data_IF_826392820768
#
_entry.id   IF_826392820768
#
_cell.length_a   1.000
_cell.length_b   1.000
_cell.length_c   1.000
_cell.angle_alpha   90.00
_cell.angle_beta   90.00
_cell.angle_gamma   90.00
#
_symmetry.space_group_name_H-M   'P 1'
#
loop_
_entity.id
_entity.type
_entity.pdbx_description
1 polymer ?
#
# COMPACT_ATOMS: atom_id res chain seq x y z
N UNK A 1 0.42 -19.52 1.69
CA UNK A 1 1.21 -19.97 3.39
C UNK A 1 2.19 -20.84 3.63
N UNK A 2 1.69 -22.22 3.45
CA UNK A 2 2.97 -23.69 3.26
C UNK A 2 4.06 -23.17 3.13
N UNK A 3 4.19 -22.77 1.80
CA UNK A 3 5.40 -22.59 1.31
C UNK A 3 6.20 -21.43 2.13
N UNK A 4 5.64 -20.31 2.43
CA UNK A 4 6.26 -19.52 3.62
C UNK A 4 6.82 -19.69 4.85
N UNK A 5 6.03 -20.82 5.45
CA UNK A 5 6.05 -21.39 6.86
C UNK A 5 7.32 -22.13 6.27
N UNK A 6 7.17 -22.73 5.23
CA UNK A 6 8.84 -23.66 5.12
C UNK A 6 9.75 -22.64 4.82
N UNK A 7 10.15 -22.07 4.58
CA UNK A 7 10.76 -20.91 4.02
C UNK A 7 11.14 -20.44 5.46
N UNK A 8 10.63 -19.70 6.29
CA UNK A 8 10.48 -19.70 7.48
C UNK A 8 11.51 -20.52 8.70
N UNK A 9 11.36 -22.07 8.40
CA UNK A 9 12.07 -22.95 9.17
C UNK A 9 13.22 -23.21 8.50
N UNK A 10 13.55 -22.71 7.38
CA UNK A 10 14.98 -23.40 6.81
C UNK A 10 15.61 -22.33 7.25
N UNK A 11 15.06 -21.24 7.14
CA UNK A 11 16.26 -19.98 7.85
C UNK A 11 16.24 -19.64 9.01
N UNK A 12 16.24 -20.84 10.00
CA UNK A 12 15.88 -20.85 11.44
C UNK A 12 15.06 -19.74 12.21
N UNK A 13 14.05 -19.37 11.77
CA UNK A 13 13.49 -18.21 12.12
C UNK A 13 12.38 -18.65 13.43
N UNK A 14 12.54 -18.62 14.81
CA UNK A 14 12.45 -19.40 15.60
C UNK A 14 10.92 -18.39 16.16
N UNK A 15 10.98 -17.52 16.24
CA UNK A 15 9.42 -16.46 16.70
C UNK A 15 8.61 -17.18 15.97
N UNK A 16 7.44 -16.80 16.42
CA UNK A 16 6.17 -17.20 16.27
C UNK A 16 5.78 -16.07 14.52
N UNK A 17 5.63 -16.16 13.54
CA UNK A 17 5.17 -15.12 12.61
C UNK A 17 3.52 -15.36 12.23
N UNK A 18 2.40 -14.73 12.38
CA UNK A 18 1.18 -15.00 11.82
C UNK A 18 0.97 -15.01 10.70
N UNK A 19 0.69 -16.26 10.18
CA UNK A 19 0.40 -16.43 8.19
C UNK A 19 -0.79 -16.46 8.14
N UNK A 20 -1.25 -15.17 7.28
CA UNK A 20 -2.72 -14.87 6.78
C UNK A 20 -2.63 -14.98 5.21
N UNK A 21 -3.38 -15.70 4.60
CA UNK A 21 -4.72 -15.55 3.05
C UNK A 21 -5.20 -14.42 3.39
N UNK A 22 -5.25 -13.60 2.43
CA UNK A 22 -6.43 -12.84 2.54
C UNK A 22 -5.84 -11.72 1.44
N UNK A 23 -7.23 -10.99 0.85
CA UNK A 23 -7.39 -9.97 -0.07
C UNK A 23 -6.90 -8.67 0.64
N UNK A 24 -5.88 -7.68 -0.83
CA UNK A 24 -5.06 -6.49 0.52
C UNK A 24 -5.90 -5.55 0.41
N UNK A 25 -7.57 -5.64 0.06
CA UNK A 25 -8.08 -4.30 0.32
C UNK A 25 -8.55 -4.54 1.76
N UNK A 26 -8.78 -5.97 2.45
CA UNK A 26 -9.34 -6.76 3.59
C UNK A 26 -8.57 -6.93 4.91
N UNK A 27 -6.92 -5.86 4.19
CA UNK A 27 -6.04 -6.40 5.40
C UNK A 27 -6.38 -5.52 6.54
N UNK A 28 -6.18 -5.73 7.68
CA UNK A 28 -6.55 -5.04 9.02
C UNK A 28 -4.62 -4.80 9.65
N UNK A 29 -4.90 -3.39 10.58
CA UNK A 29 -3.29 -3.44 10.98
C UNK A 29 -3.17 -4.73 12.07
N UNK A 30 -2.47 -5.22 12.05
CA UNK A 30 -1.98 -6.23 13.34
C UNK A 30 -2.23 -6.02 14.52
N UNK A 31 -2.11 -4.56 14.76
CA UNK A 31 -1.72 -3.91 16.72
C UNK A 31 -2.52 -2.63 16.19
N UNK A 32 -3.10 -1.72 17.46
CA UNK A 32 -2.88 -0.55 17.71
C UNK A 32 -1.75 0.37 17.84
N UNK A 33 -1.01 -0.06 18.22
CA UNK A 33 0.30 0.45 17.87
C UNK A 33 1.24 0.43 16.11
N UNK A 34 1.42 1.56 16.37
CA UNK A 34 1.89 2.03 15.02
C UNK A 34 3.52 0.95 14.30
N UNK A 35 2.93 0.45 13.19
CA UNK A 35 4.20 -0.30 13.03
C UNK A 35 4.44 0.02 11.74
N UNK A 36 5.58 -0.75 10.87
CA UNK A 36 5.63 -0.74 9.21
C UNK A 36 5.13 -2.02 8.59
N UNK A 37 4.35 -1.87 7.36
CA UNK A 37 3.96 -2.17 5.95
C UNK A 37 4.65 -1.70 5.23
N UNK A 38 5.56 -3.59 4.74
CA UNK A 38 6.52 -3.29 3.66
C UNK A 38 5.96 -4.31 2.82
N UNK A 39 5.30 -3.89 1.62
CA UNK A 39 5.07 -4.98 0.48
C UNK A 39 5.88 -4.52 -1.16
N UNK A 40 5.73 -5.95 -2.04
CA UNK A 40 6.19 -5.54 -3.45
C UNK A 40 5.23 -6.40 -3.78
N UNK A 41 3.62 -5.30 -4.40
CA UNK A 41 2.53 -5.51 -4.59
C UNK A 41 2.53 -5.85 -6.10
N UNK A 42 2.02 -6.63 -6.95
CA UNK A 42 1.88 -6.43 -8.27
C UNK A 42 1.79 -5.63 -9.25
N UNK A 43 2.45 -5.39 -10.26
CA UNK A 43 2.68 -4.52 -11.06
C UNK A 43 2.78 -4.73 -12.56
N UNK A 44 1.90 -4.05 -12.94
CA UNK A 44 2.12 -4.34 -14.49
C UNK A 44 1.22 -5.85 -15.56
N UNK A 45 2.21 -6.69 -16.09
CA UNK A 45 1.73 -8.12 -16.37
C UNK A 45 1.04 -8.57 -15.54
N UNK A 46 1.17 -8.68 -13.89
CA UNK A 46 1.43 -9.60 -13.19
C UNK A 46 -0.42 -9.35 -12.52
N UNK A 47 -1.08 -8.30 -13.28
CA UNK A 47 -2.53 -8.53 -12.60
C UNK A 47 -3.46 -8.93 -13.71
N UNK A 48 -3.05 -8.76 -15.13
CA UNK A 48 -3.83 -9.03 -16.02
C UNK A 48 -3.87 -10.87 -16.25
N UNK A 49 -4.94 -11.34 -16.39
CA UNK A 49 -4.53 -13.20 -17.10
C UNK A 49 -4.06 -12.92 -18.46
N UNK A 50 -3.45 -14.04 -18.38
CA UNK A 50 -2.59 -13.97 -19.43
C UNK A 50 -3.13 -14.10 -20.67
N UNK A 51 -2.79 -12.98 -21.77
CA UNK A 51 -2.91 -12.60 -23.17
C UNK A 51 -3.80 -11.32 -23.51
N UNK A 52 -3.74 -10.64 -23.88
CA UNK A 52 -3.60 -9.13 -23.97
C UNK A 52 -3.60 -7.84 -23.04
N UNK A 53 -2.61 -7.40 -22.97
CA UNK A 53 -2.26 -5.92 -22.39
C UNK A 53 -3.51 -4.95 -22.97
N UNK A 54 -4.64 -4.77 -22.56
CA UNK A 54 -5.46 -3.75 -22.81
C UNK A 54 -5.79 -3.06 -21.84
N UNK A 55 -6.73 -2.09 -22.06
CA UNK A 55 -7.33 -1.16 -21.63
C UNK A 55 -7.96 -1.77 -19.93
N UNK A 56 -8.61 -2.45 -20.30
CA UNK A 56 -9.35 -3.81 -19.14
C UNK A 56 -7.94 -3.78 -18.12
N UNK A 57 -6.42 -3.81 -18.10
CA UNK A 57 -6.21 -5.01 -17.44
C UNK A 57 -5.45 -3.54 -16.73
N UNK A 58 -5.11 -2.38 -17.10
CA UNK A 58 -4.75 -1.29 -16.79
C UNK A 58 -6.22 -0.42 -15.87
N UNK A 59 -7.40 -0.80 -16.05
CA UNK A 59 -8.75 -0.30 -15.43
C UNK A 59 -8.51 -1.59 -14.07
N UNK A 60 -8.32 -2.21 -13.94
CA UNK A 60 -8.35 -3.29 -12.71
C UNK A 60 -7.25 -2.96 -12.07
N UNK A 61 -6.43 -2.81 -12.46
CA UNK A 61 -4.90 -2.13 -11.42
C UNK A 61 -5.24 -0.84 -11.24
N UNK A 62 -5.87 -0.01 -11.86
CA UNK A 62 -6.48 1.43 -10.77
C UNK A 62 -6.99 1.20 -9.76
N UNK A 63 -8.72 0.51 -10.30
CA UNK A 63 -9.39 -0.17 -9.55
C UNK A 63 -8.69 -0.88 -8.16
N UNK A 64 -7.68 -1.52 -8.30
CA UNK A 64 -6.99 -2.39 -7.45
C UNK A 64 -6.34 -1.71 -6.57
N UNK A 65 -5.62 -0.61 -6.88
CA UNK A 65 -4.65 0.21 -5.92
C UNK A 65 -5.61 1.39 -5.64
N UNK A 66 -6.51 1.63 -6.21
CA UNK A 66 -7.50 2.49 -5.51
C UNK A 66 -8.32 2.11 -4.29
N UNK A 67 -8.42 0.81 -4.42
CA UNK A 67 -8.99 0.38 -3.36
C UNK A 67 -8.17 -0.18 -2.18
N UNK A 68 -6.78 -0.01 -2.23
CA UNK A 68 -5.81 -0.81 -1.51
C UNK A 68 -5.13 0.82 -0.87
N UNK A 69 -5.00 1.56 -1.53
CA UNK A 69 -4.83 3.24 -1.03
C UNK A 69 -6.02 3.57 0.22
N UNK A 70 -7.54 3.22 -0.24
CA UNK A 70 -8.26 3.35 0.94
C UNK A 70 -8.25 2.76 2.27
N UNK A 71 -8.05 0.98 1.68
CA UNK A 71 -7.27 0.34 3.12
C UNK A 71 -6.47 0.92 3.76
N UNK A 72 -4.84 1.39 3.49
CA UNK A 72 -4.05 2.31 3.95
C UNK A 72 -4.80 3.14 4.38
N UNK A 73 -5.40 4.09 4.25
CA UNK A 73 -5.83 5.47 5.11
C UNK A 73 -6.99 5.20 5.98
N UNK A 74 -8.03 3.80 6.31
CA UNK A 74 -8.67 3.49 6.98
C UNK A 74 -7.87 3.14 8.22
N UNK A 75 -7.09 1.77 7.66
CA UNK A 75 -7.12 1.13 8.71
C UNK A 75 -5.48 1.33 9.39
N UNK A 76 -4.34 1.99 8.76
CA UNK A 76 -3.03 1.97 9.22
C UNK A 76 -3.03 3.66 9.27
N UNK A 77 -3.63 4.20 10.22
CA UNK A 77 -3.23 5.09 10.41
C UNK A 77 -2.32 5.53 11.68
N UNK A 78 -1.27 6.07 11.55
CA UNK A 78 0.09 6.18 11.88
C UNK A 78 1.43 5.48 11.86
N UNK A 79 0.85 4.66 10.64
CA UNK A 79 1.58 3.61 10.20
C UNK A 79 2.99 4.28 9.23
N UNK A 80 3.58 3.47 9.30
CA UNK A 80 4.93 3.37 8.20
C UNK A 80 4.65 2.42 6.98
N UNK A 81 4.29 2.99 5.32
CA UNK A 81 4.14 1.87 4.64
C UNK A 81 4.99 2.26 3.60
N UNK A 82 5.54 1.04 3.31
CA UNK A 82 6.75 1.30 2.50
C UNK A 82 6.20 -0.04 0.95
N UNK A 83 6.69 0.71 0.10
CA UNK A 83 6.46 -0.18 -1.12
C UNK A 83 7.53 0.03 -2.37
N UNK A 84 7.85 -1.60 -2.79
CA UNK A 84 8.89 -1.76 -3.59
C UNK A 84 8.09 -2.28 -4.85
N UNK A 85 8.50 -1.17 -6.26
CA UNK A 85 8.07 -1.48 -7.08
C UNK A 85 8.83 -0.97 -8.23
N UNK A 86 8.64 -1.06 -9.74
CA UNK A 86 8.97 -0.48 -10.81
C UNK A 86 7.90 0.35 -11.43
N UNK A 87 6.97 0.13 -11.14
CA UNK A 87 5.94 1.25 -11.42
C UNK A 87 6.21 2.64 -10.83
N UNK A 88 6.35 3.25 -11.28
CA UNK A 88 6.96 4.93 -10.58
C UNK A 88 5.32 5.84 -10.75
N UNK A 89 4.77 5.09 -11.60
CA UNK A 89 3.20 5.98 -11.31
C UNK A 89 2.32 5.25 -10.38
N UNK A 90 2.47 4.17 -9.46
CA UNK A 90 2.09 4.01 -8.11
C UNK A 90 1.40 4.52 -7.24
N UNK A 91 1.72 5.23 -6.86
CA UNK A 91 1.34 6.50 -5.81
C UNK A 91 0.17 7.31 -6.26
N UNK A 92 0.17 7.90 -7.40
CA UNK A 92 -1.14 8.41 -7.78
C UNK A 92 -2.02 7.50 -8.30
N UNK A 93 -1.76 6.10 -8.16
CA UNK A 93 -2.75 4.69 -8.56
C UNK A 93 -3.57 4.48 -6.77
N UNK A 94 -2.71 4.88 -6.26
CA UNK A 94 -2.67 4.74 -4.77
C UNK A 94 -3.19 6.14 -4.04
N UNK A 95 -3.58 7.27 -5.04
CA UNK A 95 -4.14 8.39 -4.49
C UNK A 95 -3.43 8.86 -3.03
N UNK A 96 -2.14 8.33 -2.96
CA UNK A 96 -1.37 8.95 -1.68
C UNK A 96 -0.24 9.53 -2.20
N UNK A 97 0.34 10.68 -1.64
CA UNK A 97 1.56 11.22 -1.87
C UNK A 97 2.94 10.68 -0.72
N UNK A 98 3.64 10.40 -1.35
CA UNK A 98 4.86 9.65 -0.80
C UNK A 98 5.58 10.77 -0.02
N UNK A 99 5.65 10.11 0.89
CA UNK A 99 6.70 10.70 2.05
C UNK A 99 8.76 11.12 1.39
N UNK A 100 8.67 9.78 0.93
CA UNK A 100 10.26 9.65 0.57
C UNK A 100 10.09 8.46 -0.59
N UNK A 101 10.98 9.11 -1.66
CA UNK A 101 10.90 7.98 -3.00
C UNK A 101 12.70 7.52 -2.43
N UNK A 102 12.93 6.18 -2.74
CA UNK A 102 14.60 5.16 -2.54
C UNK A 102 14.52 4.94 -4.07
N UNK A 103 15.98 4.97 -4.98
CA UNK A 103 16.07 4.58 -5.69
C UNK A 103 16.65 3.25 -5.43
N UNK A 104 16.00 1.81 -6.39
CA UNK A 104 16.92 0.93 -6.11
C UNK A 104 16.91 -0.29 -7.46
N UNK A 105 17.54 -0.76 -7.89
CA UNK A 105 18.07 -1.67 -8.38
C UNK A 105 17.80 -3.26 -8.26
N UNK A 106 16.97 -3.96 -9.33
CA UNK A 106 16.88 -5.57 -9.30
C UNK A 106 17.12 -6.05 -10.95
N UNK A 107 18.54 -6.09 -11.01
CA UNK A 107 18.77 -6.52 -11.98
C UNK A 107 19.35 -5.04 -12.45
N UNK A 108 18.90 -5.28 -14.02
CA UNK A 108 18.87 -3.87 -15.04
C UNK A 108 17.62 -2.90 -14.66
N UNK A 109 16.51 -3.51 -14.26
CA UNK A 109 15.37 -3.11 -13.82
C UNK A 109 15.53 -1.87 -12.75
N UNK A 110 15.42 -0.66 -13.06
CA UNK A 110 15.20 0.40 -12.36
C UNK A 110 13.86 0.54 -11.43
N UNK A 111 13.60 0.20 -9.80
CA UNK A 111 12.77 0.50 -8.92
C UNK A 111 12.98 0.92 -8.08
N UNK A 112 11.43 1.76 -7.23
CA UNK A 112 11.18 2.79 -6.27
C UNK A 112 11.13 1.88 -5.07
N UNK A 113 11.29 2.20 -4.12
CA UNK A 113 10.65 2.10 -2.35
C UNK A 113 10.03 3.31 -2.24
N UNK A 114 9.08 3.36 -2.26
CA UNK A 114 8.16 4.46 -1.63
C UNK A 114 7.53 4.11 -0.23
N UNK A 115 8.20 5.34 0.57
CA UNK A 115 7.42 5.56 1.77
C UNK A 115 6.21 6.79 2.01
N UNK A 116 5.33 5.84 2.59
CA UNK A 116 4.06 6.69 3.00
C UNK A 116 4.17 6.57 4.33
N UNK A 117 4.02 8.12 5.00
CA UNK A 117 3.35 8.34 6.42
C UNK A 117 1.97 8.58 6.69
N UNK A 118 1.42 7.43 7.00
CA UNK A 118 0.09 7.64 7.18
C UNK A 118 -0.47 8.25 8.23
N UNK A 119 -1.45 9.52 8.25
CA UNK A 119 -1.31 9.95 9.46
C UNK A 119 -2.93 9.84 9.59
N UNK A 120 -3.80 9.87 10.46
CA UNK A 120 -4.68 9.82 11.08
C UNK A 120 -6.12 10.55 10.13
N UNK A 121 -6.73 10.36 9.31
CA UNK A 121 -7.34 11.27 8.29
C UNK A 121 -8.42 12.24 9.24
N UNK A 122 -7.40 13.50 8.78
CA UNK A 122 -7.65 14.87 8.46
C UNK A 122 -9.52 14.85 7.13
N UNK A 123 -10.34 14.88 7.46
CA UNK A 123 -11.29 14.86 6.58
C UNK A 123 -11.06 16.32 6.34
N UNK A 124 -10.12 16.86 5.42
CA UNK A 124 -10.54 17.88 4.47
C UNK A 124 -11.53 19.15 4.18
N UNK A 125 -12.82 18.27 4.19
CA UNK A 125 -14.02 18.33 4.34
C UNK A 125 -14.97 18.99 5.38
N UNK A 126 -14.25 18.94 6.90
CA UNK A 126 -15.03 19.15 8.13
C UNK A 126 -14.30 20.42 8.32
N UNK A 127 -13.47 20.77 7.65
CA UNK A 127 -12.77 22.15 8.34
C UNK A 127 -13.17 23.66 7.35
N UNK A 128 -14.37 23.24 6.83
CA UNK A 128 -15.28 24.39 6.26
C UNK A 128 -15.89 24.59 7.18
N UNK A 129 -15.67 25.00 8.43
CA UNK A 129 -16.17 25.87 9.43
C UNK A 129 -16.49 27.07 8.78
N UNK A 130 -17.95 27.85 8.49
CA UNK A 130 -18.11 29.05 8.37
C UNK A 130 -17.65 29.70 9.77
N UNK A 131 -16.63 30.67 9.26
CA UNK A 131 -16.53 32.29 10.27
C UNK A 131 -18.07 32.53 10.70
N UNK A 132 -18.82 32.26 11.41
CA UNK A 132 -19.74 33.49 12.09
C UNK A 132 -19.09 34.54 12.66
N UNK A 133 -19.07 35.68 12.19
CA UNK A 133 -18.95 36.42 12.14
C UNK A 133 -19.62 36.90 13.26
N UNK A 134 -19.59 37.61 14.96
CA UNK A 134 -20.24 38.09 15.30
C UNK A 134 -20.90 39.49 14.80
N UNK A 135 -22.15 39.42 14.67
CA UNK A 135 -22.91 40.59 14.53
C UNK A 135 -23.08 41.66 15.74
N UNK A 136 -22.01 42.19 15.87
CA UNK A 136 -22.53 43.14 16.72
C UNK A 136 -24.32 43.73 16.62
#
# INVERSE_FOLDING_TARGET
VSMTRNNLNKASIRFEVPLKQIEAQEVKAPSETPGILLTNPPYGERIGVRGDSTMEADDMAKEFFSAFGTTLKQRFAGWKVFLFTADLGLPKLLRLKEARKTPFFNGALECRLFRFDMVAGFNRREQAIPKTEPKE
#
